data_IF_402227611989
#
_entry.id   IF_402227611989
#
_cell.length_a   1.000
_cell.length_b   1.000
_cell.length_c   1.000
_cell.angle_alpha   90.00
_cell.angle_beta   90.00
_cell.angle_gamma   90.00
#
_symmetry.space_group_name_H-M   'P 1'
#
loop_
_entity.id
_entity.type
_entity.pdbx_description
1 polymer ?
#
# COMPACT_ATOMS: atom_id res chain seq x y z
N UNK A 1 -18.11 10.23 2.56
CA UNK A 1 -16.93 10.37 3.53
C UNK A 1 -15.57 11.03 3.14
N UNK A 2 -15.06 12.54 2.87
CA UNK A 2 -14.06 12.98 2.85
C UNK A 2 -12.65 12.58 2.86
N UNK A 3 -12.02 12.16 1.71
CA UNK A 3 -10.61 11.27 1.79
C UNK A 3 -9.69 12.19 3.00
N UNK A 4 -9.23 11.21 3.56
CA UNK A 4 -8.69 11.90 4.51
C UNK A 4 -7.09 12.48 4.10
N UNK A 5 -6.67 13.75 4.62
CA UNK A 5 -6.11 14.04 4.26
C UNK A 5 -4.23 13.72 3.85
N UNK A 6 -4.22 12.25 4.51
CA UNK A 6 -3.07 11.45 3.94
C UNK A 6 -3.48 11.16 2.48
N UNK A 7 -4.50 10.62 2.46
CA UNK A 7 -4.92 9.91 1.25
C UNK A 7 -5.05 10.51 0.20
N UNK A 8 -5.31 12.59 0.01
CA UNK A 8 -5.35 13.26 -0.73
C UNK A 8 -3.41 13.53 -1.13
N UNK A 9 -2.69 13.37 -0.33
CA UNK A 9 -0.50 13.90 -0.10
C UNK A 9 -0.77 12.02 -0.85
N UNK A 10 -0.94 10.97 -0.29
CA UNK A 10 -0.97 10.25 -1.27
C UNK A 10 -1.15 9.50 -3.22
N UNK A 11 -2.38 10.27 -2.94
CA UNK A 11 -3.17 10.24 -4.65
C UNK A 11 -2.06 11.00 -6.12
N UNK A 12 -1.62 12.19 -6.09
CA UNK A 12 -0.19 12.72 -6.19
C UNK A 12 0.72 11.36 -6.98
N UNK A 13 1.10 10.58 -6.06
CA UNK A 13 2.49 9.83 -6.06
C UNK A 13 1.77 8.71 -6.72
N UNK A 14 0.94 7.96 -6.54
CA UNK A 14 0.14 6.57 -7.21
C UNK A 14 1.05 6.31 -8.54
N UNK A 15 1.01 7.76 -9.40
CA UNK A 15 1.51 7.65 -10.93
C UNK A 15 2.69 7.70 -11.18
N UNK A 16 3.47 7.85 -9.56
CA UNK A 16 5.13 7.93 -8.97
C UNK A 16 6.11 7.52 -8.45
N UNK A 17 5.14 6.36 -7.53
CA UNK A 17 5.95 5.22 -6.85
C UNK A 17 4.64 4.28 -6.92
N UNK A 18 5.05 2.66 -6.84
CA UNK A 18 4.69 1.55 -6.76
C UNK A 18 3.51 1.36 -5.49
N UNK A 19 2.96 1.92 -5.37
CA UNK A 19 2.26 2.02 -4.01
C UNK A 19 1.46 0.50 -3.73
N UNK A 20 1.63 -0.45 -2.70
CA UNK A 20 1.11 -1.71 -2.09
C UNK A 20 0.49 -1.77 -1.05
N UNK A 21 -1.00 -2.88 -0.90
CA UNK A 21 -1.24 -2.96 0.29
C UNK A 21 -1.70 -4.29 0.61
N UNK A 22 -1.66 -4.66 1.81
CA UNK A 22 -1.78 -6.13 1.96
C UNK A 22 -3.11 -6.53 2.35
N UNK A 23 -3.40 -6.90 1.38
CA UNK A 23 -4.59 -7.83 1.01
C UNK A 23 -5.34 -8.37 2.50
N UNK A 24 -4.83 -9.20 3.29
CA UNK A 24 -5.09 -9.80 4.51
C UNK A 24 -5.57 -8.24 5.87
N UNK A 25 -4.99 -7.19 5.27
CA UNK A 25 -5.73 -6.19 5.84
C UNK A 25 -6.73 -5.59 5.60
N UNK A 26 -7.10 -5.59 4.27
CA UNK A 26 -8.45 -4.47 3.67
C UNK A 26 -9.16 -5.71 3.75
N UNK A 27 -9.19 -6.91 4.01
CA UNK A 27 -10.32 -8.14 4.40
C UNK A 27 -10.86 -7.22 5.84
N UNK A 28 -9.50 -7.47 6.79
CA UNK A 28 -10.06 -7.31 8.10
C UNK A 28 -10.57 -5.88 8.13
N UNK A 29 -10.24 -5.17 7.75
CA UNK A 29 -10.70 -3.54 7.81
C UNK A 29 -12.32 -3.44 7.08
N UNK A 30 -12.38 -4.34 6.37
CA UNK A 30 -13.54 -4.16 5.26
C UNK A 30 -12.99 -3.32 4.27
N UNK A 31 -11.97 -2.74 4.21
CA UNK A 31 -11.62 -1.55 2.80
C UNK A 31 -11.55 -1.97 1.66
N UNK A 32 -12.21 -0.92 0.56
CA UNK A 32 -12.34 -1.07 -0.81
C UNK A 32 -10.24 -0.94 -1.02
N UNK A 33 -10.24 -1.75 -2.27
CA UNK A 33 -8.67 -1.53 -2.56
C UNK A 33 -8.67 0.08 -3.58
N UNK A 34 -7.82 0.81 -3.14
CA UNK A 34 -7.89 1.74 -3.88
C UNK A 34 -7.33 1.90 -5.88
N UNK A 35 -8.17 2.45 -6.39
CA UNK A 35 -7.30 2.58 -7.96
C UNK A 35 -6.09 3.04 -7.88
N UNK A 36 -4.81 2.09 -8.63
CA UNK A 36 -3.52 2.47 -8.93
C UNK A 36 -2.78 2.04 -7.76
N UNK A 37 -3.49 1.64 -6.87
CA UNK A 37 -2.26 0.33 -5.76
C UNK A 37 -2.93 -0.97 -5.93
N UNK A 38 -1.43 -1.48 -5.72
CA UNK A 38 -1.18 -3.24 -5.73
C UNK A 38 -1.60 -3.87 -4.22
N UNK A 39 -2.29 -4.39 -4.73
CA UNK A 39 -2.92 -5.59 -3.84
C UNK A 39 -2.21 -6.99 -3.40
N UNK A 40 -1.34 -7.09 -2.65
CA UNK A 40 -0.19 -8.55 -1.90
C UNK A 40 -0.59 -9.06 -0.97
N UNK A 41 -0.27 -10.88 -0.77
CA UNK A 41 0.07 -11.22 0.61
C UNK A 41 1.06 -11.15 1.20
N UNK A 42 1.23 -11.78 2.35
CA UNK A 42 1.90 -12.28 3.27
C UNK A 42 3.42 -12.06 2.36
N UNK A 43 3.35 -13.64 1.65
CA UNK A 43 4.28 -14.05 0.86
C UNK A 43 4.85 -12.72 -0.11
N UNK A 44 4.07 -11.69 -0.41
CA UNK A 44 4.92 -10.92 -1.59
C UNK A 44 5.25 -10.17 -0.68
N UNK A 45 4.70 -9.79 0.47
CA UNK A 45 5.02 -8.70 1.42
C UNK A 45 6.95 -9.28 1.28
N UNK A 46 6.78 -10.19 1.87
CA UNK A 46 8.17 -11.02 2.14
C UNK A 46 8.97 -10.76 1.13
N UNK A 47 8.96 -10.85 -0.36
CA UNK A 47 9.49 -10.74 -1.09
C UNK A 47 9.78 -9.48 -1.79
N UNK A 48 8.89 -8.72 -1.72
CA UNK A 48 9.61 -6.93 -1.82
C UNK A 48 10.58 -6.91 -1.03
N UNK A 49 10.46 -7.17 0.44
CA UNK A 49 11.09 -6.75 1.09
C UNK A 49 12.85 -7.59 0.68
N UNK A 50 13.13 -8.71 -0.21
CA UNK A 50 14.03 -9.60 -0.61
C UNK A 50 14.41 -8.54 -1.67
N UNK A 51 13.79 -7.31 -2.37
CA UNK A 51 14.03 -7.10 -4.03
C UNK A 51 14.36 -5.54 -3.57
N UNK A 52 14.14 -4.73 -2.33
CA UNK A 52 15.19 -3.72 -2.42
C UNK A 52 16.32 -4.10 -1.58
N UNK A 53 17.09 -2.90 -2.05
CA UNK A 53 18.86 -3.11 -0.87
C UNK A 53 18.19 -2.81 0.85
N UNK A 54 17.19 -1.87 0.56
CA UNK A 54 16.64 -1.69 2.11
C UNK A 54 15.60 -1.15 2.24
N UNK A 55 14.67 -1.82 3.62
CA UNK A 55 13.56 -2.36 4.11
C UNK A 55 13.35 -0.19 5.31
N UNK A 56 12.76 1.02 5.28
CA UNK A 56 12.47 1.66 5.80
C UNK A 56 10.95 1.76 6.71
N UNK A 57 10.84 1.62 7.93
CA UNK A 57 9.77 1.46 8.60
C UNK A 57 9.60 2.82 9.32
N UNK A 58 7.99 2.89 8.71
CA UNK A 58 7.49 4.13 9.54
C UNK A 58 6.31 3.76 11.34
N UNK A 59 7.04 3.88 11.60
CA UNK A 59 6.18 3.87 13.29
C UNK A 59 5.03 4.79 13.34
#
# INVERSE_FOLDING_TARGET
>A
MPASAQRQNLQPLIDSVKLFVLDEDLKARDLQLPAGVNSIDYPAFVDLSLRFDKVNTWL
#
